data_IF_920652590776
#
_entry.id   IF_920652590776
#
_cell.length_a   1.000
_cell.length_b   1.000
_cell.length_c   1.000
_cell.angle_alpha   90.00
_cell.angle_beta   90.00
_cell.angle_gamma   90.00
#
_symmetry.space_group_name_H-M   'P 1'
#
loop_
_entity.id
_entity.type
_entity.pdbx_description
1 polymer ?
#
# COMPACT_ATOMS: atom_id res chain seq x y z
N UNK A 1 12.29 -14.58 -16.46
CA UNK A 1 11.63 -14.36 -17.46
C UNK A 1 10.50 -13.26 -16.84
N UNK A 2 9.77 -12.16 -17.28
CA UNK A 2 9.80 -11.19 -16.98
C UNK A 2 8.06 -11.41 -17.66
N UNK A 3 7.04 -12.01 -16.66
CA UNK A 3 6.21 -12.47 -16.99
C UNK A 3 5.18 -11.50 -18.02
N UNK A 4 4.41 -11.52 -19.41
CA UNK A 4 3.67 -10.77 -19.90
C UNK A 4 2.35 -9.85 -18.85
N UNK A 5 3.19 -8.62 -18.45
CA UNK A 5 1.61 -7.80 -17.70
C UNK A 5 0.29 -8.20 -18.47
N UNK A 6 0.02 -8.90 -17.93
CA UNK A 6 -1.72 -8.76 -18.01
C UNK A 6 -2.62 -7.58 -17.35
N UNK A 7 -3.69 -7.33 -18.51
CA UNK A 7 -4.59 -6.33 -17.96
C UNK A 7 -6.04 -6.73 -18.20
N UNK A 8 -6.79 -6.55 -17.36
CA UNK A 8 -8.29 -7.16 -17.49
C UNK A 8 -9.35 -6.03 -18.16
N UNK A 9 -10.11 -6.83 -18.67
CA UNK A 9 -10.80 -5.74 -19.74
C UNK A 9 -11.34 -5.31 -19.26
N UNK A 10 -11.98 -3.91 -19.93
CA UNK A 10 -12.88 -2.64 -19.60
C UNK A 10 -14.42 -3.44 -18.43
N UNK A 11 -14.79 -4.43 -18.88
CA UNK A 11 -15.91 -4.71 -18.79
C UNK A 11 -15.75 -5.63 -17.14
N UNK A 12 -14.78 -6.46 -16.87
CA UNK A 12 -14.00 -7.31 -15.85
C UNK A 12 -13.66 -5.58 -14.38
N UNK A 13 -12.73 -4.83 -15.09
CA UNK A 13 -12.79 -3.58 -14.21
C UNK A 13 -13.54 -2.83 -13.18
N UNK A 14 -14.72 -2.63 -14.73
CA UNK A 14 -16.22 -2.04 -14.19
C UNK A 14 -17.27 -2.90 -13.07
N UNK A 15 -16.76 -4.06 -12.41
CA UNK A 15 -17.13 -4.83 -11.73
C UNK A 15 -16.41 -4.81 -10.22
N UNK A 16 -15.45 -4.29 -10.44
CA UNK A 16 -14.79 -3.82 -9.00
C UNK A 16 -15.58 -3.11 -8.41
N UNK A 17 -15.40 -2.96 -6.98
CA UNK A 17 -16.17 -2.02 -6.12
C UNK A 17 -15.43 -0.93 -5.37
N UNK A 18 -14.30 -1.14 -5.95
CA UNK A 18 -13.85 0.70 -5.50
C UNK A 18 -14.14 1.94 -5.53
N UNK A 19 -13.77 2.46 -5.03
CA UNK A 19 -14.18 4.20 -5.27
C UNK A 19 -13.75 4.39 -6.52
N UNK A 20 -13.22 4.13 -7.49
CA UNK A 20 -12.69 4.48 -8.91
C UNK A 20 -13.41 4.13 -9.60
N UNK A 21 -14.07 2.62 -9.27
CA UNK A 21 -15.09 2.01 -10.34
C UNK A 21 -16.45 2.39 -9.81
N UNK A 22 -16.93 3.11 -8.73
CA UNK A 22 -18.24 3.63 -8.48
C UNK A 22 -18.76 4.88 -8.12
N UNK A 23 -17.36 5.73 -8.51
CA UNK A 23 -18.16 6.60 -8.54
C UNK A 23 -18.60 7.97 -9.83
N UNK A 24 -18.07 7.49 -10.79
CA UNK A 24 -18.11 7.38 -12.31
C UNK A 24 -19.60 6.89 -12.92
N UNK A 25 -20.25 7.49 -13.47
CA UNK A 25 -21.03 7.23 -15.06
C UNK A 25 -20.35 6.00 -15.89
N UNK A 26 -21.48 5.16 -16.26
CA UNK A 26 -20.34 3.88 -17.19
C UNK A 26 -19.99 4.75 -18.70
N UNK A 27 -20.06 5.89 -18.86
CA UNK A 27 -19.63 6.33 -20.18
C UNK A 27 -18.27 7.10 -19.64
N UNK A 28 -17.75 7.18 -18.51
CA UNK A 28 -16.62 7.95 -18.04
C UNK A 28 -15.70 6.64 -17.34
N UNK A 29 -14.67 6.82 -18.25
CA UNK A 29 -13.30 6.01 -17.99
C UNK A 29 -12.39 7.01 -16.63
N UNK A 30 -12.40 6.43 -15.36
CA UNK A 30 -12.24 6.73 -14.48
C UNK A 30 -10.61 6.99 -13.94
N UNK A 31 -9.94 7.85 -14.24
CA UNK A 31 -8.53 7.82 -14.06
C UNK A 31 -8.00 8.29 -12.37
N UNK A 32 -8.79 8.84 -11.47
CA UNK A 32 -8.66 9.59 -10.21
C UNK A 32 -7.78 8.61 -9.37
N UNK A 33 -7.01 9.10 -8.38
CA UNK A 33 -6.10 8.22 -7.46
C UNK A 33 -5.01 7.29 -8.16
N UNK A 34 -3.97 6.60 -7.32
CA UNK A 34 -2.86 6.20 -7.82
C UNK A 34 -3.57 4.37 -7.72
N UNK A 35 -4.90 4.15 -7.92
CA UNK A 35 -5.38 2.82 -8.21
C UNK A 35 -5.04 2.34 -9.01
N UNK A 36 -3.95 1.12 -9.66
CA UNK A 36 -3.65 0.47 -10.77
C UNK A 36 -4.95 -0.40 -10.96
N UNK A 37 -5.28 -0.39 -12.58
CA UNK A 37 -5.67 -1.62 -13.19
C UNK A 37 -5.19 -3.02 -13.16
N UNK A 38 -4.27 -3.34 -12.89
CA UNK A 38 -3.68 -4.43 -12.91
C UNK A 38 -4.18 -5.55 -12.12
N UNK A 39 -4.10 -6.54 -12.25
CA UNK A 39 -4.65 -7.95 -11.45
C UNK A 39 -3.39 -7.76 -10.17
N UNK A 40 -3.70 -8.19 -9.13
CA UNK A 40 -3.12 -9.07 -8.00
C UNK A 40 -1.93 -9.62 -8.65
N UNK A 41 -0.69 -9.68 -7.89
CA UNK A 41 0.40 -10.96 -8.15
C UNK A 41 -0.10 -12.37 -8.05
N UNK A 42 0.24 -13.24 -8.79
CA UNK A 42 -0.58 -14.33 -7.92
C UNK A 42 0.33 -15.26 -7.02
N UNK A 43 1.36 -14.48 -6.72
CA UNK A 43 2.03 -15.40 -5.50
C UNK A 43 1.29 -14.25 -4.11
N UNK A 44 0.54 -13.61 -4.10
CA UNK A 44 0.19 -12.47 -3.15
C UNK A 44 -1.26 -13.06 -3.12
N UNK A 45 -1.98 -13.28 -4.26
CA UNK A 45 -3.38 -13.85 -3.65
C UNK A 45 -3.20 -15.18 -2.97
N UNK A 46 -2.14 -16.14 -3.47
CA UNK A 46 -1.93 -17.41 -2.76
C UNK A 46 -1.16 -17.19 -1.69
N UNK A 47 -0.59 -16.48 -0.59
CA UNK A 47 -0.34 -16.34 0.51
C UNK A 47 -1.30 -16.02 0.81
N UNK A 48 -2.68 -14.66 0.41
CA UNK A 48 -3.57 -14.62 1.27
C UNK A 48 -4.85 -15.38 1.55
N UNK A 49 -5.70 -16.09 0.68
CA UNK A 49 -6.20 -17.41 0.40
C UNK A 49 -5.28 -18.43 1.31
N UNK A 50 -4.11 -18.99 1.25
CA UNK A 50 -3.32 -19.81 2.64
C UNK A 50 -3.96 -19.27 4.09
N UNK A 51 -3.74 -18.20 4.40
CA UNK A 51 -4.03 -17.65 5.39
C UNK A 51 -5.72 -17.91 5.71
N UNK A 52 -6.52 -17.42 4.49
CA UNK A 52 -7.62 -17.65 5.52
C UNK A 52 -8.32 -19.03 4.88
N UNK A 53 -7.53 -19.70 4.42
CA UNK A 53 -8.15 -21.33 4.26
C UNK A 53 -7.69 -22.16 5.80
N UNK A 54 -6.62 -21.30 6.59
CA UNK A 54 -6.16 -21.92 7.89
C UNK A 54 -7.36 -21.05 9.01
N UNK A 55 -7.70 -20.19 8.93
CA UNK A 55 -8.63 -19.12 9.71
C UNK A 55 -7.60 -18.45 10.08
N UNK A 56 -6.31 -18.33 10.22
CA UNK A 56 -5.54 -16.99 10.39
C UNK A 56 -5.88 -16.29 10.35
N UNK A 57 -7.04 -15.83 10.75
CA UNK A 57 -7.31 -14.42 11.06
C UNK A 57 -7.02 -12.92 12.41
N UNK A 58 -6.35 -13.73 13.29
CA UNK A 58 -6.62 -13.39 14.88
C UNK A 58 -5.98 -12.02 14.75
N UNK A 59 -5.38 -11.53 16.07
CA UNK A 59 -4.75 -10.24 16.34
C UNK A 59 -3.30 -10.23 15.65
N UNK A 60 -3.00 -9.32 15.01
CA UNK A 60 -1.64 -9.22 14.64
C UNK A 60 -0.65 -8.96 16.19
N UNK A 61 0.11 -10.15 15.89
CA UNK A 61 0.96 -9.63 17.58
C UNK A 61 2.53 -9.11 16.79
N UNK A 62 3.87 -9.55 17.01
CA UNK A 62 4.89 -9.31 16.94
C UNK A 62 5.16 -10.05 15.12
N UNK A 63 5.53 -9.44 14.53
CA UNK A 63 5.44 -9.71 13.09
C UNK A 63 6.96 -9.67 12.91
N UNK A 64 8.09 -10.34 13.00
CA UNK A 64 9.47 -10.26 12.34
C UNK A 64 9.88 -10.05 11.19
N UNK A 65 8.60 -11.06 10.14
CA UNK A 65 8.78 -11.30 8.92
C UNK A 65 9.02 -10.36 7.77
N UNK A 66 8.08 -9.69 8.37
CA UNK A 66 8.06 -8.05 7.55
C UNK A 66 8.66 -7.33 7.26
N UNK A 67 9.48 -7.08 9.24
CA UNK A 67 10.98 -6.57 8.98
C UNK A 67 12.26 -6.80 8.41
N UNK A 68 12.16 -8.49 8.52
CA UNK A 68 13.12 -9.05 7.80
C UNK A 68 13.05 -9.05 5.98
N UNK A 69 11.49 -8.95 5.47
CA UNK A 69 11.25 -8.75 3.99
C UNK A 69 11.23 -7.70 4.05
N UNK A 70 11.27 -6.69 4.00
CA UNK A 70 11.51 -4.80 4.14
C UNK A 70 12.90 -4.86 3.49
N UNK A 71 13.93 -5.28 5.20
CA UNK A 71 15.34 -5.09 5.17
C UNK A 71 16.04 -5.73 4.08
N UNK A 72 15.80 -7.04 3.37
CA UNK A 72 15.97 -7.71 2.34
C UNK A 72 15.60 -6.59 1.05
N UNK A 73 14.18 -6.66 1.25
CA UNK A 73 14.30 -5.75 -0.10
C UNK A 73 14.72 -4.30 -0.51
N UNK A 74 15.30 -3.54 0.72
CA UNK A 74 15.45 -1.85 0.81
C UNK A 74 16.81 -2.20 0.22
N UNK A 75 17.87 -3.05 0.91
CA UNK A 75 19.54 -3.76 0.23
C UNK A 75 19.11 -4.22 -0.94
N UNK A 76 18.65 -4.72 -1.61
CA UNK A 76 18.28 -5.38 -3.37
C UNK A 76 18.01 -3.59 -3.85
N UNK A 77 17.02 -3.25 -3.92
CA UNK A 77 16.72 -2.21 -4.88
C UNK A 77 17.34 -1.00 -4.13
N UNK A 78 17.80 -0.40 -2.89
CA UNK A 78 18.24 1.14 -2.89
C UNK A 78 19.61 1.03 -2.19
N UNK A 79 20.30 -0.03 -1.95
CA UNK A 79 21.25 -0.55 -0.82
C UNK A 79 21.26 0.52 -0.11
N UNK A 80 19.94 -0.38 0.99
CA UNK A 80 19.81 0.43 1.92
C UNK A 80 19.61 -0.22 3.22
N UNK A 81 20.51 -0.28 4.32
CA UNK A 81 20.74 -1.03 5.37
C UNK A 81 19.65 -0.77 6.29
N UNK A 82 18.80 -1.49 6.81
CA UNK A 82 18.09 -1.49 8.02
C UNK A 82 17.71 -2.38 8.81
N UNK A 83 17.41 -2.05 9.86
CA UNK A 83 17.66 -2.96 11.12
C UNK A 83 15.95 -3.52 10.87
N UNK A 84 15.72 -4.65 10.85
CA UNK A 84 14.54 -5.63 10.83
C UNK A 84 13.77 -5.01 11.78
N UNK A 85 14.42 -4.87 13.30
CA UNK A 85 13.61 -4.70 14.55
C UNK A 85 13.16 -3.30 14.34
N UNK A 86 13.98 -2.63 13.87
CA UNK A 86 13.31 -1.18 13.99
C UNK A 86 11.79 -0.88 13.03
N UNK A 87 11.58 -1.71 11.97
CA UNK A 87 10.26 -1.52 11.38
C UNK A 87 8.84 -1.68 12.36
N UNK A 88 7.86 -0.90 12.19
CA UNK A 88 6.55 -0.45 12.83
C UNK A 88 5.79 -0.55 11.56
N UNK A 89 4.37 -1.05 11.87
CA UNK A 89 3.28 -0.96 10.73
C UNK A 89 2.44 0.00 11.59
N UNK A 90 2.50 1.01 10.82
CA UNK A 90 1.03 2.25 10.49
C UNK A 90 -0.41 1.51 9.97
N UNK A 91 -1.46 1.94 10.36
CA UNK A 91 -2.27 1.69 9.28
C UNK A 91 -2.49 2.69 8.43
N UNK A 92 -1.70 3.50 8.18
CA UNK A 92 -1.72 4.21 6.78
C UNK A 92 -0.63 5.33 6.72
N UNK A 93 -0.54 5.92 5.47
CA UNK A 93 0.48 6.72 5.66
C UNK A 93 0.42 7.85 5.96
N UNK A 94 -1.13 8.31 6.12
CA UNK A 94 -2.00 9.56 6.55
C UNK A 94 -1.72 9.12 8.15
N UNK A 95 -2.16 8.51 8.60
CA UNK A 95 -1.76 8.34 9.88
C UNK A 95 -0.14 8.28 10.54
N UNK A 96 0.90 7.62 10.03
CA UNK A 96 1.89 7.72 10.42
C UNK A 96 2.40 9.03 9.99
N UNK A 97 1.91 9.83 9.23
CA UNK A 97 2.38 11.42 8.75
C UNK A 97 2.23 11.76 10.06
N UNK A 98 0.83 11.73 10.68
CA UNK A 98 0.44 12.76 12.01
C UNK A 98 0.94 12.11 12.78
N UNK A 99 1.28 11.43 13.18
CA UNK A 99 1.92 10.69 14.58
C UNK A 99 3.49 10.97 14.56
N UNK A 100 3.63 10.59 13.23
CA UNK A 100 5.57 11.15 13.08
C UNK A 100 5.19 12.87 13.47
N UNK A 101 4.81 13.45 13.16
CA UNK A 101 4.65 14.95 13.47
C UNK A 101 4.85 15.21 14.79
N UNK A 102 3.19 14.84 15.66
CA UNK A 102 3.32 14.99 16.82
C UNK A 102 4.40 14.24 18.05
N UNK A 103 5.47 13.59 17.06
CA UNK A 103 6.79 13.24 18.08
C UNK A 103 8.00 14.61 17.60
N UNK A 104 7.77 15.09 16.54
CA UNK A 104 9.06 15.28 16.34
C UNK A 104 8.76 16.97 15.88
N UNK A 105 7.86 17.38 16.48
CA UNK A 105 6.85 19.02 16.34
C UNK A 105 6.11 19.44 17.78
N UNK A 106 6.07 20.54 17.70
CA UNK A 106 5.29 21.34 18.82
C UNK A 106 4.08 21.85 17.99
N UNK A 107 3.24 22.40 19.05
CA UNK A 107 1.90 22.93 18.49
C UNK A 107 2.73 24.49 17.83
N UNK A 108 2.13 25.00 16.39
CA UNK A 108 2.87 25.94 15.91
C UNK A 108 4.16 25.62 15.11
N UNK A 109 4.67 24.68 14.92
CA UNK A 109 5.45 24.60 14.16
C UNK A 109 5.50 24.93 12.75
N UNK A 110 6.17 24.80 11.60
CA UNK A 110 5.87 25.23 10.46
C UNK A 110 6.37 23.68 9.64
N UNK A 111 5.48 23.09 8.78
CA UNK A 111 6.15 22.31 7.84
C UNK A 111 6.06 22.78 6.71
N UNK A 112 7.04 22.22 5.69
CA UNK A 112 7.18 22.80 4.35
C UNK A 112 6.67 21.61 3.41
N UNK A 113 5.58 21.87 2.75
CA UNK A 113 5.50 20.56 1.80
C UNK A 113 5.55 21.24 0.34
N UNK A 114 5.58 21.01 -0.46
CA UNK A 114 6.37 20.60 -2.50
C UNK A 114 4.91 20.14 -3.17
N UNK A 115 4.62 21.68 -3.32
CA UNK A 115 3.29 20.89 -3.97
C UNK A 115 3.70 20.79 -5.81
N UNK A 116 3.19 20.34 -6.74
CA UNK A 116 2.29 19.58 -6.62
C UNK A 116 2.44 18.09 -5.60
N UNK A 117 1.26 17.63 -4.75
CA UNK A 117 1.40 17.24 -3.85
C UNK A 117 -0.11 16.12 -3.94
N UNK A 118 0.15 15.41 -3.02
CA UNK A 118 -1.34 14.53 -2.65
C UNK A 118 -2.16 15.00 -1.87
N UNK A 119 -3.60 15.70 -2.23
CA UNK A 119 -4.24 16.67 -1.21
C UNK A 119 -4.49 16.52 0.26
N UNK A 120 -4.28 14.85 0.64
CA UNK A 120 -4.62 14.81 2.50
C UNK A 120 -3.28 15.26 2.88
N UNK A 121 -2.48 15.43 2.46
CA UNK A 121 -0.94 15.92 3.23
C UNK A 121 -0.96 17.10 3.77
#
# INVERSE_FOLDING_TARGET
MVGQLRIDSLSTLRQRKSTKWREYNSDVLPLPVAEMDYPVAEPIIEAVVAMMRRSDTGYLGKFPELGEAFSGFAQRRWNWSVDPQSIRIATDVGVATIEILRIVGAPGDRVVVMPPIYPAF
#
